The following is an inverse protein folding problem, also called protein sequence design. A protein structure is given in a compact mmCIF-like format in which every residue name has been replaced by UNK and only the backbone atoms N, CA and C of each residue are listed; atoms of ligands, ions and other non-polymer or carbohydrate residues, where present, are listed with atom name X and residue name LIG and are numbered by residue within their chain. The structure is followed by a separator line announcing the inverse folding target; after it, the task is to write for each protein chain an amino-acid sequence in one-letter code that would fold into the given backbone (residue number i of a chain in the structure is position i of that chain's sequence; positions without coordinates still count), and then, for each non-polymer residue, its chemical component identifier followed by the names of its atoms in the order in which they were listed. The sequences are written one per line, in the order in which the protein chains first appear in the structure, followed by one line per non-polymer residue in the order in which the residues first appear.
data_IF_877648754626
#
_entry.id   IF_877648754626
#
_cell.length_a   1.000
_cell.length_b   1.000
_cell.length_c   1.000
_cell.angle_alpha   90.00
_cell.angle_beta   90.00
_cell.angle_gamma   90.00
#
_symmetry.space_group_name_H-M   'P 1'
#
loop_
_entity.id
_entity.type
_entity.pdbx_description
1 polymer ?
#
# COMPACT_ATOMS: atom_id res chain seq x y z
N UNK A 1 6.29 8.81 -0.20
CA UNK A 1 6.22 7.91 -0.45
C UNK A 1 5.81 7.29 -1.78
N UNK A 2 7.37 7.07 -2.61
CA UNK A 2 6.70 6.19 -3.99
C UNK A 2 6.10 5.06 -3.90
N UNK A 3 5.10 4.94 -5.37
CA UNK A 3 4.59 3.89 -5.67
C UNK A 3 5.51 2.20 -5.32
N UNK A 4 6.38 2.34 -5.52
CA UNK A 4 7.17 1.13 -5.42
C UNK A 4 7.25 0.68 -3.68
N UNK A 5 7.40 2.25 -3.01
CA UNK A 5 7.60 1.60 -1.31
C UNK A 5 6.17 1.15 -0.83
N UNK A 6 5.23 2.27 -1.71
CA UNK A 6 3.82 1.65 -1.16
C UNK A 6 2.77 -0.17 -1.75
N UNK A 7 3.94 -0.15 -2.72
CA UNK A 7 3.34 -1.82 -3.34
C UNK A 7 4.26 -2.98 -1.89
N UNK A 8 5.49 -2.04 -1.49
CA UNK A 8 6.13 -2.65 -0.75
C UNK A 8 5.37 -3.19 0.81
N UNK A 9 5.11 -1.62 1.63
CA UNK A 9 4.61 -1.39 2.78
C UNK A 9 2.81 -2.08 2.38
N UNK A 10 2.45 -2.34 1.43
CA UNK A 10 0.96 -3.08 1.30
C UNK A 10 1.48 -4.66 0.50
N UNK A 11 2.90 -5.40 1.30
CA UNK A 11 3.22 -6.41 0.25
C UNK A 11 2.42 -7.06 -0.64
N UNK A 12 2.59 -5.81 -1.73
CA UNK A 12 1.58 -6.22 -3.05
C UNK A 12 3.00 -6.22 -4.44
N UNK A 13 3.33 -7.88 -4.85
CA UNK A 13 4.12 -7.89 -6.03
C UNK A 13 4.33 -6.72 -6.80
N UNK A 14 5.88 -6.09 -7.29
CA UNK A 14 6.36 -4.93 -7.95
C UNK A 14 5.31 -4.91 -9.12
N UNK A 15 5.72 -6.29 -10.08
CA UNK A 15 4.58 -6.68 -11.23
C UNK A 15 3.19 -7.43 -11.09
N UNK A 16 2.51 -7.03 -10.17
CA UNK A 16 1.02 -7.47 -10.48
C UNK A 16 0.54 -6.09 -10.54
N UNK A 17 -0.49 -6.61 -11.75
CA UNK A 17 -1.78 -5.68 -12.03
C UNK A 17 -2.17 -4.90 -10.96
N UNK A 18 -2.10 -3.87 -11.09
CA UNK A 18 -2.73 -2.91 -10.11
C UNK A 18 -4.05 -3.16 -10.17
N UNK A 19 -5.04 -3.38 -9.19
CA UNK A 19 -6.77 -2.95 -9.06
C UNK A 19 -7.32 -2.42 -7.55
N UNK A 20 -8.19 -1.60 -7.75
CA UNK A 20 -8.73 -1.46 -6.55
C UNK A 20 -9.22 -2.60 -5.33
N UNK A 21 -9.61 -3.77 -5.88
CA UNK A 21 -9.24 -5.01 -5.39
C UNK A 21 -8.27 -5.15 -4.37
N UNK A 22 -7.39 -5.23 -5.53
CA UNK A 22 -5.92 -6.03 -4.76
C UNK A 22 -5.43 -4.74 -3.66
N UNK A 23 -5.48 -3.47 -4.22
CA UNK A 23 -4.79 -2.50 -3.30
C UNK A 23 -5.92 -3.13 -1.76
N UNK A 24 -7.29 -2.89 -1.70
CA UNK A 24 -7.98 -2.78 -0.68
C UNK A 24 -7.88 -4.14 -0.04
N UNK A 25 -7.49 -5.15 -0.92
CA UNK A 25 -7.76 -6.60 -0.01
C UNK A 25 -6.35 -6.68 0.76
N UNK A 26 -5.41 -6.04 0.13
CA UNK A 26 -3.86 -5.80 0.72
C UNK A 26 -3.88 -4.67 1.89
N UNK A 27 -4.51 -3.57 1.73
CA UNK A 27 -4.54 -2.97 3.14
C UNK A 27 -5.17 -3.44 3.96
N UNK A 28 -6.46 -4.06 4.25
CA UNK A 28 -7.41 -4.83 5.21
C UNK A 28 -6.58 -6.00 5.80
N UNK A 29 -5.59 -6.91 4.86
CA UNK A 29 -4.78 -7.81 5.61
C UNK A 29 -3.98 -7.23 6.09
N UNK A 30 -3.01 -6.52 5.93
CA UNK A 30 -1.63 -5.81 6.93
C UNK A 30 -2.71 -4.81 8.01
N UNK A 31 -3.59 -4.32 7.67
CA UNK A 31 -4.43 -3.84 8.88
C UNK A 31 -4.91 -4.37 9.73
N UNK A 32 -5.10 -5.67 9.41
CA UNK A 32 -5.11 -6.87 10.78
C UNK A 32 -4.41 -7.58 11.20
N UNK A 33 -3.13 -8.02 10.20
CA UNK A 33 -2.00 -8.59 10.36
C UNK A 33 -1.28 -7.96 11.84
N UNK A 34 -1.43 -6.52 11.97
CA UNK A 34 -0.40 -4.96 13.02
C UNK A 34 -1.43 -4.96 13.77
N UNK A 35 -2.69 -5.18 13.73
CA UNK A 35 -3.26 -4.87 14.98
C UNK A 35 -2.93 -4.43 16.38
N UNK A 36 -3.12 -3.29 17.02
CA UNK A 36 -2.76 -2.81 18.08
C UNK A 36 -3.03 -4.22 19.30
N UNK A 37 -4.06 -4.69 19.35
CA UNK A 37 -4.64 -5.65 20.18
C UNK A 37 -3.52 -6.92 20.17
N UNK A 38 -3.06 -7.17 19.42
CA UNK A 38 -1.78 -8.35 18.54
C UNK A 38 -0.36 -8.20 19.39
N UNK A 39 -0.32 -7.20 20.17
CA UNK A 39 0.71 -6.38 20.81
C UNK A 39 0.64 -6.40 22.47
N UNK A 40 1.12 -7.61 23.14
CA UNK A 40 1.09 -7.44 24.79
C UNK A 40 1.69 -6.34 25.53
N UNK A 41 2.79 -5.33 25.09
CA UNK A 41 3.46 -4.48 25.33
C UNK A 41 2.93 -2.70 25.11
N UNK A 42 3.14 -2.03 25.51
CA UNK A 42 2.38 -0.28 25.33
C UNK A 42 3.41 0.22 24.03
N UNK A 43 4.57 -0.10 23.49
CA UNK A 43 5.59 0.39 22.68
C UNK A 43 5.28 -0.14 21.77
N UNK A 44 4.71 -1.68 21.91
CA UNK A 44 4.53 -2.48 20.17
C UNK A 44 3.21 -2.05 19.72
N UNK A 45 2.28 -1.52 21.08
CA UNK A 45 0.99 -0.34 20.67
C UNK A 45 0.71 0.48 19.98
N UNK A 46 1.61 1.34 20.26
CA UNK A 46 1.83 2.42 20.05
C UNK A 46 2.80 2.50 18.56
N UNK A 47 3.96 1.79 17.95
CA UNK A 47 4.29 1.29 17.04
C UNK A 47 2.96 0.71 15.82
N UNK A 48 2.29 -0.22 16.41
CA UNK A 48 1.54 -0.59 15.60
C UNK A 48 0.22 0.09 15.10
N UNK A 49 -0.11 1.24 16.03
CA UNK A 49 -0.85 2.43 15.87
C UNK A 49 -0.06 3.56 14.67
N UNK A 50 1.17 3.90 14.70
CA UNK A 50 2.42 4.68 13.71
C UNK A 50 1.90 4.09 12.55
N UNK A 51 1.99 2.53 12.60
CA UNK A 51 2.21 1.64 10.98
C UNK A 51 0.72 1.90 10.64
N UNK A 52 -0.10 2.04 11.30
CA UNK A 52 -1.66 2.19 10.35
C UNK A 52 -1.70 3.12 9.60
N UNK A 53 -0.79 4.87 10.01
CA UNK A 53 -0.56 6.62 8.97
C UNK A 53 0.04 5.30 7.81
N UNK A 54 1.14 4.68 7.91
CA UNK A 54 1.86 3.98 6.76
C UNK A 54 1.08 2.98 6.10
N UNK A 55 0.37 2.28 6.73
CA UNK A 55 -0.59 1.92 5.56
C UNK A 55 -2.06 2.61 4.48
N UNK A 56 -2.34 3.40 5.81
CA UNK A 56 -2.75 4.32 4.97
C UNK A 56 -2.77 5.10 3.56
N UNK A 57 -1.39 6.16 4.27
CA UNK A 57 -0.91 6.38 2.47
C UNK A 57 -0.29 5.35 1.64
N UNK A 58 0.27 4.79 2.12
CA UNK A 58 0.54 3.67 0.89
C UNK A 58 -1.16 3.10 0.12
N UNK A 59 -1.89 3.07 0.90
CA UNK A 59 -3.46 2.68 -0.03
C UNK A 59 -3.65 3.95 -0.80
N UNK A 60 -3.80 5.15 -0.10
CA UNK A 60 -3.71 6.80 -1.08
C UNK A 60 -2.95 6.34 -2.20
N UNK A 61 -1.43 6.07 -1.80
CA UNK A 61 -0.54 6.30 -3.30
C UNK A 61 -0.93 5.37 -4.18
N UNK A 62 -1.36 4.24 -4.00
CA UNK A 62 -1.39 3.35 -4.72
C UNK A 62 -2.76 4.18 -5.49
N UNK A 63 -4.08 4.02 -4.91
CA UNK A 63 -5.15 4.58 -5.64
C UNK A 63 -5.08 5.57 -6.80
N UNK A 64 -4.08 6.57 -6.43
CA UNK A 64 -3.89 7.68 -7.05
C UNK A 64 -2.85 7.37 -8.09
N UNK A 65 -2.32 6.63 -8.29
CA UNK A 65 -1.44 5.42 -9.27
C UNK A 65 -1.92 5.08 -10.20
N UNK A 66 -3.38 4.00 -9.52
CA UNK A 66 -4.47 3.58 -10.24
C UNK A 66 -5.56 4.67 -11.15
N UNK A 67 -5.41 5.93 -10.86
CA UNK A 67 -6.35 7.34 -11.56
C UNK A 67 -5.64 7.69 -12.39
N UNK A 68 -4.07 7.69 -12.27
CA UNK A 68 -3.30 8.41 -13.22
C UNK A 68 -3.05 7.72 -14.91
N UNK A 69 -3.47 7.69 -15.42
CA UNK A 69 -3.69 7.57 -16.91
C UNK A 69 -2.19 7.92 -17.31
N UNK A 70 -1.50 6.18 -17.31
CA UNK A 70 -0.15 5.99 -17.30
C UNK A 70 0.14 7.00 -18.91
N UNK A 71 1.41 7.36 -18.85
CA UNK A 71 1.65 8.62 -20.19
C UNK A 71 1.55 6.94 -21.14
N UNK A 72 0.45 7.04 -21.93
CA UNK A 72 0.60 6.35 -23.09
C UNK A 72 1.26 7.19 -24.60
N UNK A 73 2.22 6.67 -24.48
CA UNK A 73 3.79 8.17 -25.14
C UNK A 73 5.10 7.26 -24.70
N UNK A 74 5.41 6.08 -25.23
CA UNK A 74 7.26 6.41 -25.21
C UNK A 74 6.79 4.61 -25.93
N UNK A 75 6.23 4.21 -26.98
CA UNK A 75 6.84 3.05 -28.04
C UNK A 75 6.00 3.67 -29.05
N UNK A 76 5.84 4.54 -29.83
CA UNK A 76 5.66 5.14 -31.63
C UNK A 76 6.67 5.68 -31.74
N UNK A 77 7.18 5.17 -33.02
CA UNK A 77 8.57 5.53 -34.13
C UNK A 77 9.50 5.50 -33.30
N UNK A 78 10.53 4.74 -33.78
CA UNK A 78 10.69 4.27 -35.33
C UNK A 78 11.69 2.49 -35.69
#
# INVERSE_FOLDING_TARGET
MDPYAARATLQIPPDAPLSMELIDDAYQREFWLRHPSRYPDADGRRAAEAWRDTLTRARAVLVAELASPAPTGALAAT
#
